data_IF_096435967146
#
_entry.id   IF_096435967146
#
_cell.length_a   1.000
_cell.length_b   1.000
_cell.length_c   1.000
_cell.angle_alpha   90.00
_cell.angle_beta   90.00
_cell.angle_gamma   90.00
#
_symmetry.space_group_name_H-M   'P 1'
#
loop_
_entity.id
_entity.type
_entity.pdbx_description
1 polymer ?
#
# COMPACT_ATOMS: atom_id res chain seq x y z
N UNK A 1 41.68 -3.30 -13.30
CA UNK A 1 40.71 -2.99 -12.48
C UNK A 1 39.86 -1.74 -12.79
N UNK A 2 38.79 -2.52 -13.63
CA UNK A 2 38.00 -1.36 -14.04
C UNK A 2 37.08 -0.51 -13.13
N UNK A 3 36.98 0.60 -12.68
CA UNK A 3 36.80 1.28 -11.92
C UNK A 3 35.16 1.67 -12.28
N UNK A 4 33.84 1.22 -12.55
CA UNK A 4 32.89 1.28 -13.15
C UNK A 4 32.23 2.91 -12.01
N UNK A 5 32.24 4.15 -13.11
CA UNK A 5 32.03 5.22 -12.67
C UNK A 5 31.21 5.28 -11.76
N UNK A 6 30.68 6.04 -10.74
CA UNK A 6 29.09 5.85 -10.15
C UNK A 6 28.28 6.34 -10.85
N UNK A 7 27.05 5.65 -11.02
CA UNK A 7 25.97 6.12 -11.89
C UNK A 7 25.70 7.39 -11.17
N UNK A 8 25.41 7.86 -12.73
CA UNK A 8 24.61 9.66 -12.07
C UNK A 8 23.22 9.25 -11.09
N UNK A 9 22.82 10.25 -10.44
CA UNK A 9 21.39 10.93 -10.07
C UNK A 9 20.31 10.13 -11.43
N UNK A 10 20.31 11.07 -12.65
CA UNK A 10 19.81 10.91 -13.56
C UNK A 10 19.32 9.74 -14.21
N UNK A 11 20.75 8.54 -14.06
CA UNK A 11 20.98 7.35 -15.04
C UNK A 11 20.39 6.61 -13.81
N UNK A 12 19.88 6.18 -12.76
CA UNK A 12 19.51 5.69 -11.44
C UNK A 12 17.69 6.35 -11.60
N UNK A 13 17.31 7.67 -12.10
CA UNK A 13 16.03 7.70 -11.80
C UNK A 13 15.52 7.42 -13.41
N UNK A 14 15.90 7.48 -14.54
CA UNK A 14 15.98 6.94 -15.62
C UNK A 14 15.63 5.46 -15.64
N UNK A 15 16.34 4.67 -15.20
CA UNK A 15 15.96 3.32 -14.92
C UNK A 15 14.90 2.67 -14.18
N UNK A 16 14.69 3.42 -12.76
CA UNK A 16 13.85 3.40 -12.33
C UNK A 16 12.56 3.51 -13.23
N UNK A 17 12.17 4.53 -13.00
CA UNK A 17 11.24 5.14 -14.19
C UNK A 17 10.87 4.20 -15.73
N UNK A 18 11.78 3.31 -16.21
CA UNK A 18 11.71 2.45 -17.36
C UNK A 18 10.65 1.40 -16.64
N UNK A 19 11.44 0.96 -14.95
CA UNK A 19 11.53 -0.56 -14.61
C UNK A 19 9.67 -0.12 -14.06
N UNK A 20 9.41 0.97 -13.50
CA UNK A 20 7.95 1.20 -13.10
C UNK A 20 6.78 0.91 -14.13
N UNK A 21 7.41 1.86 -15.46
CA UNK A 21 6.25 1.85 -16.16
C UNK A 21 6.16 0.41 -17.27
N UNK A 22 7.29 -0.89 -17.02
CA UNK A 22 7.10 -1.78 -17.87
C UNK A 22 6.57 -2.53 -16.64
N UNK A 23 6.82 -2.31 -15.52
CA UNK A 23 6.21 -3.16 -14.34
C UNK A 23 4.52 -2.98 -14.48
N UNK A 24 3.62 -1.27 -14.75
CA UNK A 24 2.65 -1.55 -15.09
C UNK A 24 1.85 -2.05 -16.03
N UNK A 25 2.30 -2.27 -17.20
CA UNK A 25 2.25 -3.09 -18.27
C UNK A 25 2.12 -4.52 -18.09
N UNK A 26 3.22 -5.41 -17.19
CA UNK A 26 3.30 -6.47 -16.94
C UNK A 26 2.20 -6.72 -15.62
N UNK A 27 1.82 -6.09 -15.14
CA UNK A 27 0.56 -6.26 -14.53
C UNK A 27 -0.84 -6.46 -14.87
N UNK A 28 -0.68 -5.72 -16.12
CA UNK A 28 -1.83 -5.89 -16.81
C UNK A 28 -2.17 -6.87 -17.61
N UNK A 29 -0.80 -7.56 -18.06
CA UNK A 29 -0.61 -8.52 -19.31
C UNK A 29 -1.65 -9.45 -19.15
N UNK A 30 -1.94 -10.07 -17.73
CA UNK A 30 -3.34 -10.59 -18.02
C UNK A 30 -4.51 -10.81 -17.99
N UNK A 31 -4.61 -9.41 -17.96
CA UNK A 31 -6.32 -8.61 -18.57
C UNK A 31 -6.64 -8.67 -19.63
N UNK A 32 -7.98 -9.46 -19.84
CA UNK A 32 -8.38 -8.92 -21.28
C UNK A 32 -8.69 -7.54 -21.20
N UNK A 33 -8.34 -6.65 -22.81
CA UNK A 33 -9.25 -5.17 -22.67
C UNK A 33 -10.79 -5.01 -21.97
N UNK A 34 -11.73 -6.07 -21.69
CA UNK A 34 -12.60 -6.30 -21.24
C UNK A 34 -12.42 -5.73 -19.53
N UNK A 35 -11.50 -6.97 -19.00
CA UNK A 35 -11.55 -6.37 -17.67
C UNK A 35 -10.87 -5.19 -17.20
N UNK A 36 -10.23 -5.08 -18.23
CA UNK A 36 -9.59 -3.56 -18.07
C UNK A 36 -10.34 -2.72 -18.12
N UNK A 37 -11.91 -2.67 -18.13
CA UNK A 37 -12.82 -1.58 -18.34
C UNK A 37 -14.02 -1.93 -17.04
N UNK A 38 -13.54 -2.70 -16.44
CA UNK A 38 -14.31 -2.77 -15.13
C UNK A 38 -14.38 -2.40 -13.95
N UNK A 39 -14.71 -1.25 -13.54
CA UNK A 39 -15.26 -0.30 -12.20
C UNK A 39 -16.56 -0.97 -11.08
N UNK A 40 -15.99 -1.98 -10.51
CA UNK A 40 -16.94 -2.68 -9.19
C UNK A 40 -17.80 -2.13 -8.32
N UNK A 41 -16.94 -0.48 -7.92
CA UNK A 41 -17.50 0.21 -6.90
C UNK A 41 -16.97 1.38 -7.36
N UNK A 42 -17.39 2.36 -6.49
CA UNK A 42 -17.55 3.89 -6.61
C UNK A 42 -15.90 4.55 -6.48
N UNK A 43 -15.46 3.53 -5.71
CA UNK A 43 -13.56 3.65 -5.43
C UNK A 43 -12.72 3.40 -6.28
N UNK A 44 -13.00 1.82 -6.76
CA UNK A 44 -12.22 1.25 -7.93
C UNK A 44 -12.19 2.52 -9.13
N UNK A 45 -10.89 2.11 -9.64
CA UNK A 45 -10.79 2.24 -11.05
C UNK A 45 -10.89 1.13 -12.25
N UNK A 46 -11.57 1.48 -13.85
CA UNK A 46 -10.89 0.54 -14.29
C UNK A 46 -9.06 -0.05 -15.38
N UNK A 47 -8.83 -0.83 -14.99
CA UNK A 47 -7.17 -0.25 -15.53
C UNK A 47 -6.45 0.04 -16.83
N UNK A 48 -7.14 0.29 -17.08
CA UNK A 48 -7.17 1.21 -18.48
C UNK A 48 -7.26 2.75 -18.42
N UNK A 49 -7.99 2.86 -17.43
CA UNK A 49 -7.90 4.48 -16.33
C UNK A 49 -6.46 4.27 -15.82
N UNK A 50 -6.28 3.93 -14.76
CA UNK A 50 -5.01 3.41 -13.88
C UNK A 50 -3.57 3.79 -15.18
N UNK A 51 -3.62 2.98 -16.10
CA UNK A 51 -2.74 3.01 -17.33
C UNK A 51 -2.75 4.41 -18.16
N UNK A 52 -3.97 5.02 -18.44
CA UNK A 52 -3.45 6.55 -18.58
C UNK A 52 -3.63 7.78 -17.29
N UNK A 53 -4.01 7.37 -16.55
CA UNK A 53 -3.76 8.28 -15.17
C UNK A 53 -2.61 8.76 -14.99
N UNK A 54 -1.60 7.60 -14.70
CA UNK A 54 -0.46 7.79 -14.86
C UNK A 54 0.79 8.06 -15.75
N UNK A 55 0.06 7.77 -17.14
CA UNK A 55 0.66 8.76 -18.15
C UNK A 55 0.26 10.44 -18.34
N UNK A 56 -0.53 10.24 -18.01
CA UNK A 56 -1.30 11.85 -17.87
C UNK A 56 -0.52 12.96 -16.93
N UNK A 57 -0.09 11.89 -15.40
CA UNK A 57 0.81 12.69 -14.46
C UNK A 57 1.77 13.30 -15.19
N UNK A 58 2.99 12.39 -15.77
CA UNK A 58 4.19 12.98 -16.33
C UNK A 58 3.58 14.01 -17.51
N UNK A 59 2.75 13.44 -18.44
CA UNK A 59 2.37 14.71 -19.27
C UNK A 59 1.92 16.02 -18.80
N UNK A 60 1.28 16.04 -17.29
CA UNK A 60 0.46 17.28 -16.92
C UNK A 60 1.71 17.82 -16.23
N UNK A 61 2.46 17.30 -15.50
CA UNK A 61 3.34 18.10 -14.17
C UNK A 61 4.91 17.51 -14.25
N UNK A 62 4.98 17.38 -15.41
CA UNK A 62 6.30 17.55 -15.81
C UNK A 62 6.38 17.90 -17.45
N UNK A 63 6.34 16.90 -18.59
CA UNK A 63 6.32 17.72 -19.75
C UNK A 63 5.80 18.82 -20.51
N UNK A 64 4.98 19.19 -20.27
CA UNK A 64 3.67 20.95 -20.52
C UNK A 64 5.22 21.87 -19.91
N UNK A 65 5.48 21.41 -18.48
CA UNK A 65 6.48 22.72 -18.33
C UNK A 65 7.84 22.91 -18.58
N UNK A 66 8.03 21.30 -18.32
CA UNK A 66 9.92 21.27 -18.56
C UNK A 66 10.86 21.01 -19.67
N UNK A 67 9.58 20.66 -20.84
CA UNK A 67 9.98 20.24 -22.01
C UNK A 67 10.05 20.89 -23.00
N UNK A 68 10.70 21.72 -23.43
CA UNK A 68 10.33 23.09 -24.55
C UNK A 68 10.10 22.21 -25.63
N UNK A 69 8.68 23.01 -26.70
CA UNK A 69 8.08 22.39 -27.97
C UNK A 69 7.44 20.90 -27.64
N UNK A 70 6.90 20.37 -26.26
CA UNK A 70 6.74 19.17 -26.56
C UNK A 70 4.98 19.22 -26.80
N UNK A 71 4.23 18.13 -27.80
CA UNK A 71 2.98 18.18 -28.04
C UNK A 71 2.35 17.39 -27.30
N UNK A 72 0.99 17.82 -26.65
CA UNK A 72 -0.04 16.91 -26.03
C UNK A 72 -0.41 16.23 -27.65
N UNK A 73 -0.31 14.98 -26.76
CA UNK A 73 -1.06 13.53 -27.10
C UNK A 73 -2.27 13.95 -27.83
N UNK A 74 -2.97 14.16 -26.97
CA UNK A 74 -4.36 14.39 -26.73
C UNK A 74 -4.90 15.43 -25.76
N UNK A 75 -5.05 16.89 -26.21
CA UNK A 75 -5.58 18.24 -25.43
C UNK A 75 -6.62 17.57 -24.40
N UNK A 76 -7.77 16.80 -24.63
CA UNK A 76 -8.77 16.49 -24.15
C UNK A 76 -8.54 15.54 -23.00
N UNK A 77 -7.26 14.92 -22.68
CA UNK A 77 -6.33 13.93 -21.71
C UNK A 77 -6.51 14.81 -20.60
N UNK A 78 -6.00 16.16 -20.64
CA UNK A 78 -5.65 16.70 -19.60
C UNK A 78 -7.19 16.95 -18.41
N UNK A 79 -8.08 16.90 -18.89
CA UNK A 79 -9.27 16.61 -17.89
C UNK A 79 -10.06 15.01 -18.15
N UNK A 80 -9.63 14.12 -19.33
CA UNK A 80 -10.52 13.09 -18.80
C UNK A 80 -9.38 12.06 -18.01
N UNK A 81 -8.67 12.40 -17.89
CA UNK A 81 -7.78 11.59 -16.61
C UNK A 81 -7.34 12.08 -15.66
N UNK A 82 -7.58 13.37 -15.37
CA UNK A 82 -7.90 13.86 -14.08
C UNK A 82 -8.38 12.94 -13.07
N UNK A 83 -8.17 13.45 -11.79
CA UNK A 83 -8.74 12.25 -10.79
C UNK A 83 -9.45 13.76 -9.46
N UNK A 84 -8.33 14.43 -9.20
CA UNK A 84 -8.98 15.44 -8.00
C UNK A 84 -7.72 16.73 -7.96
N UNK A 85 -7.14 16.76 -8.57
CA UNK A 85 -6.77 17.92 -8.76
C UNK A 85 -7.65 19.23 -9.74
N UNK A 86 -8.37 19.64 -8.52
CA UNK A 86 -10.02 20.56 -8.68
C UNK A 86 -8.72 22.03 -9.10
N UNK A 87 -7.89 22.24 -9.04
CA UNK A 87 -7.08 23.53 -9.05
C UNK A 87 -6.02 23.15 -10.83
N UNK A 88 -5.93 22.31 -11.28
CA UNK A 88 -5.83 21.69 -12.48
C UNK A 88 -6.41 22.02 -13.58
N UNK A 89 -7.58 21.19 -13.76
CA UNK A 89 -8.64 21.59 -14.38
C UNK A 89 -9.89 20.50 -13.99
N UNK A 90 -11.27 20.47 -14.89
CA UNK A 90 -11.89 19.77 -14.30
C UNK A 90 -11.61 18.28 -14.60
N UNK A 91 -12.61 18.10 -13.97
CA UNK A 91 -12.49 16.21 -14.12
C UNK A 91 -13.90 15.24 -14.25
N UNK A 92 -14.04 14.03 -14.48
CA UNK A 92 -15.35 13.54 -14.50
C UNK A 92 -15.16 12.71 -13.33
N UNK A 93 -16.74 12.93 -13.15
CA UNK A 93 -17.28 12.04 -12.14
C UNK A 93 -16.41 10.66 -11.93
N UNK A 94 -15.69 10.18 -10.12
CA UNK A 94 -14.82 9.07 -10.61
C UNK A 94 -15.98 7.72 -10.68
N UNK A 95 -17.37 7.49 -10.50
CA UNK A 95 -18.43 6.55 -10.76
C UNK A 95 -18.51 6.10 -12.04
N UNK A 96 -18.07 7.25 -13.02
CA UNK A 96 -18.22 7.24 -14.83
C UNK A 96 -16.91 6.49 -15.82
N UNK A 97 -15.96 6.27 -14.64
CA UNK A 97 -14.92 5.73 -15.40
C UNK A 97 -14.98 4.62 -16.30
N UNK A 98 -15.89 3.54 -15.53
CA UNK A 98 -16.05 2.07 -16.35
C UNK A 98 -16.91 2.67 -17.67
N UNK A 99 -17.33 4.02 -17.81
CA UNK A 99 -18.15 4.55 -19.20
C UNK A 99 -17.32 4.76 -19.85
N UNK A 100 -15.64 5.06 -20.06
CA UNK A 100 -15.41 5.23 -20.49
C UNK A 100 -14.44 4.30 -21.57
N UNK A 101 -15.13 4.03 -22.86
CA UNK A 101 -15.02 2.92 -24.10
C UNK A 101 -14.02 3.71 -24.84
N UNK A 102 -14.14 5.00 -25.04
CA UNK A 102 -13.21 5.34 -25.70
C UNK A 102 -12.49 6.50 -24.92
N UNK A 103 -10.87 6.85 -25.07
CA UNK A 103 -10.30 6.27 -26.16
C UNK A 103 -10.22 4.83 -25.79
N UNK A 104 -9.66 3.96 -26.94
CA UNK A 104 -9.88 2.63 -26.89
C UNK A 104 -8.21 1.99 -26.47
N UNK A 105 -8.21 0.99 -25.66
CA UNK A 105 -7.16 0.31 -24.78
C UNK A 105 -5.64 0.92 -25.97
N UNK A 106 -5.74 0.90 -27.52
CA UNK A 106 -4.59 0.60 -28.39
C UNK A 106 -4.53 2.51 -27.89
N UNK A 107 -5.38 3.49 -28.25
CA UNK A 107 -4.87 4.89 -27.87
C UNK A 107 -4.14 5.32 -26.83
N UNK A 108 -4.55 4.76 -25.52
CA UNK A 108 -4.01 4.79 -24.32
C UNK A 108 -2.62 4.51 -23.94
N UNK A 109 -2.61 2.83 -24.79
CA UNK A 109 -0.69 2.28 -25.13
C UNK A 109 -0.15 3.30 -25.95
N UNK A 110 -0.42 3.76 -26.58
CA UNK A 110 0.30 4.90 -27.78
C UNK A 110 0.06 6.09 -27.01
N UNK A 111 -0.51 6.41 -26.13
CA UNK A 111 -0.56 8.17 -25.15
C UNK A 111 0.82 7.81 -23.92
N UNK A 112 1.11 6.31 -23.69
CA UNK A 112 1.90 5.77 -22.85
C UNK A 112 3.47 6.07 -23.66
N UNK A 113 3.60 4.99 -24.46
CA UNK A 113 4.53 5.17 -25.47
C UNK A 113 5.17 6.37 -25.67
N UNK A 114 4.51 7.97 -26.31
CA UNK A 114 4.59 8.56 -26.14
C UNK A 114 4.98 9.79 -25.14
N UNK A 115 4.51 9.76 -23.92
CA UNK A 115 4.77 9.61 -22.43
C UNK A 115 6.35 9.54 -22.38
N UNK A 116 6.12 8.18 -22.96
CA UNK A 116 8.07 7.31 -21.62
C UNK A 116 8.59 7.82 -22.64
N UNK A 117 8.47 8.38 -24.26
CA UNK A 117 9.75 8.19 -24.93
C UNK A 117 10.06 10.20 -24.89
N UNK A 118 9.28 10.80 -24.60
CA UNK A 118 9.82 12.18 -23.98
C UNK A 118 10.13 12.63 -22.57
N UNK A 119 10.05 11.99 -21.79
CA UNK A 119 10.67 11.07 -20.06
C UNK A 119 11.60 11.12 -20.56
N UNK A 120 12.38 9.92 -21.45
CA UNK A 120 13.46 9.90 -21.62
C UNK A 120 14.37 10.67 -22.10
N UNK A 121 13.98 11.36 -23.05
CA UNK A 121 14.60 12.64 -24.13
C UNK A 121 15.06 13.87 -22.78
N UNK A 122 14.17 13.80 -21.80
CA UNK A 122 14.30 15.07 -20.88
C UNK A 122 14.95 14.60 -19.64
N UNK A 123 15.51 13.06 -19.78
CA UNK A 123 15.78 12.68 -18.55
C UNK A 123 17.53 12.56 -19.21
N UNK A 124 17.96 12.89 -20.38
CA UNK A 124 19.27 12.74 -21.46
C UNK A 124 19.72 14.15 -21.20
N UNK A 125 19.16 14.97 -20.91
CA UNK A 125 19.52 16.47 -21.43
C UNK A 125 19.57 17.45 -20.30
N UNK A 126 20.00 16.81 -18.93
CA UNK A 126 20.45 17.08 -17.63
C UNK A 126 19.25 18.27 -17.60
N UNK A 127 17.93 17.53 -16.76
CA UNK A 127 16.80 18.20 -16.98
C UNK A 127 17.11 18.62 -15.51
N UNK A 128 15.87 20.36 -15.28
CA UNK A 128 15.70 20.91 -14.53
C UNK A 128 15.86 20.33 -13.44
N UNK A 129 16.21 20.81 -12.18
CA UNK A 129 16.00 19.97 -10.91
C UNK A 129 14.72 19.94 -10.30
N UNK A 130 13.73 20.77 -10.62
CA UNK A 130 12.54 20.60 -10.07
C UNK A 130 11.49 19.57 -10.78
N UNK A 131 11.86 19.21 -12.52
CA UNK A 131 11.54 18.50 -13.17
C UNK A 131 11.70 16.79 -12.87
N UNK A 132 13.18 16.89 -12.11
CA UNK A 132 13.95 15.97 -11.61
C UNK A 132 12.73 15.44 -10.79
N UNK A 133 12.77 16.30 -9.55
CA UNK A 133 11.99 15.92 -8.13
C UNK A 133 10.48 15.40 -8.52
N UNK A 134 9.53 15.96 -9.66
CA UNK A 134 8.49 15.47 -10.32
C UNK A 134 8.34 14.74 -11.27
N UNK A 135 9.55 13.79 -11.71
CA UNK A 135 9.88 12.72 -11.82
C UNK A 135 9.70 11.73 -11.19
N UNK A 136 10.46 11.97 -10.56
CA UNK A 136 10.77 10.95 -9.54
C UNK A 136 9.57 11.09 -8.34
N UNK A 137 8.59 11.97 -8.13
CA UNK A 137 7.13 12.26 -7.07
C UNK A 137 5.93 11.22 -8.28
N UNK A 138 5.92 11.21 -9.87
CA UNK A 138 5.37 10.53 -10.86
C UNK A 138 5.41 9.02 -10.71
N UNK A 139 7.16 9.01 -10.82
CA UNK A 139 7.05 7.29 -10.15
C UNK A 139 6.95 6.85 -9.18
N UNK A 140 6.76 7.49 -7.90
CA UNK A 140 6.34 7.03 -6.84
C UNK A 140 4.62 6.90 -7.00
N UNK A 141 4.13 7.93 -7.51
CA UNK A 141 2.26 7.88 -8.00
C UNK A 141 2.19 6.52 -8.67
N UNK A 142 3.03 6.33 -9.50
CA UNK A 142 2.93 4.75 -10.33
C UNK A 142 2.75 3.97 -9.46
N UNK A 143 3.47 3.51 -8.97
CA UNK A 143 3.86 2.65 -7.60
C UNK A 143 2.87 2.71 -6.77
N UNK A 144 1.93 3.94 -6.42
CA UNK A 144 0.93 3.85 -5.95
C UNK A 144 -0.63 3.22 -6.70
N UNK A 145 -0.37 3.43 -7.53
CA UNK A 145 -1.34 2.96 -8.78
C UNK A 145 -1.02 1.81 -9.30
N UNK A 146 0.11 0.94 -9.38
CA UNK A 146 0.24 -0.30 -9.40
C UNK A 146 -0.68 -1.44 -8.12
N UNK A 147 -0.22 -0.64 -7.04
CA UNK A 147 -1.10 -1.47 -6.19
C UNK A 147 -2.64 -1.46 -6.17
N UNK A 148 -3.27 0.56 -6.19
CA UNK A 148 -4.60 0.49 -6.50
C UNK A 148 -5.11 -0.51 -7.82
N UNK A 149 -4.60 -0.58 -8.68
CA UNK A 149 -4.55 -1.58 -9.96
C UNK A 149 -5.23 -2.65 -9.47
N UNK A 150 -4.59 -3.74 -8.86
CA UNK A 150 -4.45 -4.86 -8.28
C UNK A 150 -5.93 -5.27 -7.27
N UNK A 151 -6.02 -3.69 -5.74
CA UNK A 151 -6.93 -3.86 -5.46
C UNK A 151 -8.46 -4.13 -5.74
N UNK A 152 -8.48 -3.24 -7.06
CA UNK A 152 -9.36 -2.97 -7.91
C UNK A 152 -9.59 -3.90 -8.72
N UNK A 153 -8.81 -4.43 -9.16
CA UNK A 153 -8.92 -5.71 -9.50
C UNK A 153 -9.24 -7.63 -9.11
N UNK A 154 -9.11 -7.19 -7.96
CA UNK A 154 -9.63 -8.18 -6.86
C UNK A 154 -10.93 -7.98 -7.05
N UNK A 155 -11.30 -7.11 -6.20
CA UNK A 155 -12.47 -6.74 -6.02
C UNK A 155 -13.56 -6.67 -7.48
N UNK A 156 -13.24 -6.48 -8.53
CA UNK A 156 -14.16 -6.55 -9.42
C UNK A 156 -14.30 -8.02 -9.98
N UNK A 157 -13.08 -9.06 -9.92
CA UNK A 157 -13.04 -10.38 -10.07
C UNK A 157 -13.99 -11.03 -9.30
N UNK A 158 -13.89 -10.57 -7.74
CA UNK A 158 -14.63 -10.95 -6.26
C UNK A 158 -16.31 -10.84 -6.53
N UNK A 159 -16.69 -9.57 -7.01
CA UNK A 159 -18.10 -9.34 -7.51
C UNK A 159 -18.13 -10.13 -8.98
N UNK A 160 -17.28 -10.47 -9.73
CA UNK A 160 -18.00 -11.01 -10.56
C UNK A 160 -18.53 -12.80 -10.49
N UNK A 161 -19.89 -13.40 -10.74
CA UNK A 161 -20.18 -14.51 -10.18
C UNK A 161 -19.38 -15.39 -11.00
N UNK A 162 -18.31 -15.60 -11.47
CA UNK A 162 -17.58 -16.43 -11.91
C UNK A 162 -16.12 -16.68 -11.23
N UNK A 163 -15.86 -15.65 -10.14
CA UNK A 163 -14.93 -15.53 -9.17
C UNK A 163 -13.31 -15.51 -9.51
N UNK A 164 -13.19 -14.99 -11.07
CA UNK A 164 -12.23 -15.83 -11.81
C UNK A 164 -11.19 -15.64 -11.11
N UNK A 165 -9.63 -15.71 -11.12
CA UNK A 165 -8.22 -15.43 -10.66
C UNK A 165 -7.80 -14.62 -11.27
N UNK A 166 -7.09 -13.72 -10.88
CA UNK A 166 -6.16 -12.88 -11.93
C UNK A 166 -4.93 -13.46 -12.08
N UNK A 167 -4.18 -14.21 -11.20
CA UNK A 167 -2.91 -15.40 -12.03
C UNK A 167 -3.20 -16.38 -11.12
N UNK A 168 -4.01 -17.36 -11.69
CA UNK A 168 -3.84 -18.55 -10.93
C UNK A 168 -2.79 -18.92 -10.72
N UNK A 169 -2.40 -19.94 -9.59
CA UNK A 169 -1.16 -20.99 -9.35
C UNK A 169 -1.47 -21.96 -10.34
N UNK A 170 -0.16 -22.33 -10.77
CA UNK A 170 0.34 -23.30 -11.79
C UNK A 170 0.68 -24.39 -10.72
N UNK A 171 -0.40 -25.81 -10.74
CA UNK A 171 0.03 -26.61 -9.72
C UNK A 171 -1.08 -27.07 -8.71
N UNK A 172 -0.83 -28.17 -8.18
CA UNK A 172 -1.31 -28.10 -6.63
C UNK A 172 -1.35 -27.42 -5.55
N UNK A 173 -2.13 -26.70 -4.95
CA UNK A 173 -1.35 -25.38 -3.81
C UNK A 173 -1.08 -26.50 -2.74
N UNK A 174 0.33 -26.30 -2.64
CA UNK A 174 0.89 -27.26 -1.40
C UNK A 174 0.55 -26.81 -0.06
N UNK A 175 -0.31 -27.35 0.02
CA UNK A 175 -1.20 -27.14 1.58
C UNK A 175 -0.64 -27.92 2.70
N UNK A 176 0.15 -26.76 3.13
CA UNK A 176 1.06 -27.14 4.54
C UNK A 176 0.47 -26.53 5.58
N UNK A 177 -0.85 -27.63 6.03
CA UNK A 177 -1.66 -26.76 7.35
C UNK A 177 -0.78 -26.69 8.93
N UNK A 178 -0.44 -25.04 8.96
CA UNK A 178 0.30 -24.64 10.06
C UNK A 178 -0.52 -24.25 10.89
N UNK A 179 -0.21 -24.51 12.19
CA UNK A 179 -0.83 -23.66 13.02
C UNK A 179 -0.07 -22.64 13.57
N UNK A 180 -0.64 -21.32 13.71
CA UNK A 180 0.14 -20.12 14.18
C UNK A 180 0.63 -20.29 15.25
N UNK A 181 2.17 -19.78 15.26
CA UNK A 181 2.99 -20.05 16.53
C UNK A 181 1.81 -18.63 17.72
N UNK A 182 1.95 -18.98 18.93
CA UNK A 182 1.38 -17.92 20.12
C UNK A 182 1.98 -16.86 19.75
N UNK A 183 1.12 -15.82 20.27
CA UNK A 183 1.33 -14.05 19.80
C UNK A 183 2.58 -13.57 20.77
N UNK A 184 3.36 -13.61 20.77
CA UNK A 184 4.57 -12.86 21.26
C UNK A 184 4.36 -11.14 21.77
N UNK A 185 4.56 -10.49 22.35
CA UNK A 185 5.00 -9.07 22.55
C UNK A 185 6.49 -8.60 22.85
N UNK A 186 6.55 -7.77 21.59
CA UNK A 186 8.01 -7.69 21.53
C UNK A 186 7.75 -6.20 22.71
N UNK A 187 9.18 -5.83 23.16
CA UNK A 187 8.91 -4.76 24.65
C UNK A 187 9.75 -3.44 24.03
N UNK A 188 9.13 -2.45 23.99
CA UNK A 188 9.99 -1.04 23.33
C UNK A 188 9.67 -0.07 24.89
N UNK A 189 10.98 0.56 25.58
CA UNK A 189 10.76 1.49 26.50
C UNK A 189 10.32 2.69 26.34
N UNK A 190 10.00 2.51 25.25
CA UNK A 190 9.28 4.32 24.86
C UNK A 190 10.20 5.43 25.25
N UNK A 191 10.18 6.40 25.35
CA UNK A 191 11.03 8.08 25.47
C UNK A 191 10.79 9.02 24.41
N UNK A 192 11.79 9.64 24.10
CA UNK A 192 11.51 10.41 23.39
C UNK A 192 12.20 9.72 22.30
N UNK A 193 11.00 9.86 21.30
CA UNK A 193 11.42 9.55 19.59
C UNK A 193 11.73 10.67 18.57
N UNK A 194 11.92 10.42 17.41
CA UNK A 194 11.71 11.33 16.22
C UNK A 194 10.97 10.29 14.90
N UNK A 195 9.56 11.32 14.58
CA UNK A 195 8.73 10.48 13.54
C UNK A 195 8.93 11.22 12.71
N UNK A 196 8.38 11.08 11.26
CA UNK A 196 8.87 11.21 10.29
C UNK A 196 10.40 11.63 9.42
N UNK A 197 9.73 11.58 8.16
CA UNK A 197 11.15 11.16 7.00
C UNK A 197 12.64 11.40 7.71
N UNK A 198 13.75 10.95 7.64
CA UNK A 198 15.24 11.29 7.89
C UNK A 198 15.84 11.38 6.84
N UNK A 199 16.74 12.05 6.41
CA UNK A 199 17.64 11.62 5.64
C UNK A 199 17.80 12.14 4.30
N UNK A 200 18.48 11.12 2.94
CA UNK A 200 17.82 11.46 1.86
C UNK A 200 17.51 10.65 1.01
N UNK A 201 16.98 11.53 -0.04
CA UNK A 201 16.04 10.46 -0.95
C UNK A 201 14.70 10.98 -1.28
N UNK A 202 13.57 10.23 -1.58
CA UNK A 202 12.42 10.94 -1.97
C UNK A 202 11.25 10.29 -0.71
N UNK A 203 10.83 11.63 0.05
CA UNK A 203 9.42 11.11 0.68
C UNK A 203 8.19 12.24 -0.48
N UNK A 204 7.01 11.67 1.15
CA UNK A 204 5.81 12.96 0.17
C UNK A 204 5.91 13.54 1.43
N UNK A 205 5.30 14.48 0.79
CA UNK A 205 5.35 16.01 2.02
C UNK A 205 3.84 15.43 3.41
N UNK A 206 3.79 14.34 3.31
CA UNK A 206 3.18 13.81 4.34
C UNK A 206 3.84 13.41 5.46
N UNK A 207 4.99 12.95 4.93
CA UNK A 207 6.15 12.57 6.03
C UNK A 207 6.48 13.32 6.73
N UNK A 208 6.89 14.91 6.61
CA UNK A 208 7.32 16.17 7.27
C UNK A 208 6.48 16.81 7.75
N UNK A 209 7.25 18.00 8.65
CA UNK A 209 8.45 17.75 8.87
C UNK A 209 8.78 16.67 10.29
N UNK A 210 9.98 16.13 10.06
CA UNK A 210 10.26 15.42 11.26
C UNK A 210 10.29 15.93 12.45
N UNK A 211 9.63 15.05 13.07
CA UNK A 211 9.47 16.22 14.87
C UNK A 211 9.81 14.97 15.66
N UNK A 212 9.59 15.68 17.13
CA UNK A 212 9.87 14.75 18.66
C UNK A 212 8.66 14.41 18.37
N UNK A 213 8.08 13.28 18.96
CA UNK A 213 7.21 12.50 19.45
C UNK A 213 7.72 11.76 21.11
N UNK A 214 7.04 11.88 21.82
CA UNK A 214 7.10 11.14 23.33
C UNK A 214 6.40 10.00 23.23
N UNK A 215 7.05 8.56 23.71
CA UNK A 215 6.20 6.90 23.87
C UNK A 215 6.38 6.74 25.28
N UNK A 216 5.29 6.42 25.48
CA UNK A 216 5.00 5.73 26.38
C UNK A 216 5.94 4.44 26.52
N UNK A 217 5.79 3.18 27.58
CA UNK A 217 7.05 1.78 27.16
C UNK A 217 5.16 1.46 26.67
N UNK A 218 5.63 0.08 25.88
CA UNK A 218 4.79 -0.54 24.96
C UNK A 218 5.41 -2.22 24.24
N UNK A 219 4.18 -2.74 24.33
CA UNK A 219 4.55 -3.89 23.43
C UNK A 219 3.98 -4.02 22.32
N UNK A 220 4.74 -4.69 21.14
CA UNK A 220 4.39 -4.53 19.68
C UNK A 220 4.25 -6.03 19.21
N UNK A 221 3.37 -6.59 18.85
CA UNK A 221 3.18 -7.68 18.50
C UNK A 221 4.22 -8.25 17.54
N UNK A 222 4.90 -9.52 17.35
CA UNK A 222 6.15 -9.87 17.05
C UNK A 222 5.20 -9.96 15.69
N UNK A 223 3.93 -10.47 15.10
CA UNK A 223 3.75 -10.81 14.09
C UNK A 223 2.12 -10.01 13.30
N UNK A 224 1.99 -10.47 12.34
CA UNK A 224 0.18 -9.87 12.20
C UNK A 224 -0.80 -10.79 12.72
N UNK A 225 -1.61 -10.45 13.35
CA UNK A 225 -3.12 -11.28 13.42
C UNK A 225 -3.56 -11.85 12.24
N UNK A 226 -3.48 -13.67 12.44
CA UNK A 226 -3.75 -14.30 11.22
C UNK A 226 -5.23 -14.88 10.85
N UNK A 227 -5.90 -15.49 9.86
CA UNK A 227 -6.73 -15.77 9.52
C UNK A 227 -7.62 -16.93 10.85
N UNK A 228 -6.76 -17.10 11.19
CA UNK A 228 -7.95 -18.41 12.17
C UNK A 228 -7.94 -17.61 13.35
N UNK A 229 -6.83 -17.23 13.91
CA UNK A 229 -7.43 -15.99 15.23
C UNK A 229 -8.60 -14.96 14.75
N UNK A 230 -8.47 -14.30 13.30
CA UNK A 230 -9.66 -13.92 13.22
C UNK A 230 -11.14 -14.47 13.03
N UNK A 231 -11.30 -15.80 12.35
CA UNK A 231 -12.06 -16.84 13.16
C UNK A 231 -12.68 -17.45 14.35
N UNK A 232 -11.73 -17.25 14.68
CA UNK A 232 -12.38 -17.06 16.60
C UNK A 232 -12.79 -16.00 17.02
N UNK A 233 -12.56 -15.00 16.53
CA UNK A 233 -12.96 -13.62 17.05
C UNK A 233 -14.40 -13.90 16.31
N UNK A 234 -14.89 -14.39 15.04
CA UNK A 234 -15.82 -14.63 14.22
C UNK A 234 -17.04 -15.27 15.04
N UNK A 235 -16.54 -16.10 15.57
CA UNK A 235 -16.75 -17.85 16.11
C UNK A 235 -17.36 -17.22 17.40
N UNK A 236 -16.73 -16.56 18.11
CA UNK A 236 -17.36 -15.74 19.55
C UNK A 236 -18.43 -14.71 19.31
N UNK A 237 -18.46 -14.84 18.35
CA UNK A 237 -19.60 -13.61 17.76
C UNK A 237 -19.40 -12.00 18.17
N UNK A 238 -17.91 -12.29 17.94
CA UNK A 238 -17.68 -10.46 17.59
C UNK A 238 -18.19 -9.22 16.49
N UNK A 239 -18.76 -9.98 15.61
CA UNK A 239 -19.74 -8.81 15.18
C UNK A 239 -21.25 -9.08 15.37
N UNK A 240 -21.32 -9.22 16.58
CA UNK A 240 -22.75 -9.38 17.24
C UNK A 240 -22.95 -8.96 18.75
N UNK A 241 -21.48 -8.09 19.02
CA UNK A 241 -21.24 -7.56 20.30
C UNK A 241 -21.10 -6.00 20.19
N UNK A 242 -21.75 -5.39 19.97
CA UNK A 242 -21.80 -4.10 20.17
C UNK A 242 -20.80 -3.43 20.74
N UNK A 243 -20.06 -3.59 22.40
CA UNK A 243 -19.95 -3.26 23.45
C UNK A 243 -18.23 -3.29 22.36
N UNK A 244 -17.95 -4.16 21.74
CA UNK A 244 -16.67 -4.40 21.29
C UNK A 244 -16.18 -3.39 20.53
N UNK A 245 -17.14 -2.26 19.56
CA UNK A 245 -17.20 -2.02 17.76
C UNK A 245 -17.65 -0.03 19.00
N UNK A 246 -17.00 0.55 17.98
CA UNK A 246 -17.13 2.15 17.73
C UNK A 246 -17.95 2.07 17.31
N UNK A 247 -18.85 3.58 17.44
CA UNK A 247 -20.19 4.02 16.98
C UNK A 247 -20.37 3.85 15.69
N UNK A 248 -19.45 4.44 15.22
CA UNK A 248 -19.75 4.44 13.55
C UNK A 248 -19.55 2.98 13.11
N UNK A 249 -18.38 1.94 13.42
CA UNK A 249 -17.88 1.17 13.33
C UNK A 249 -19.54 -0.06 13.61
N UNK A 250 -20.48 0.11 14.54
CA UNK A 250 -21.21 -0.66 14.81
C UNK A 250 -22.01 -0.85 13.61
N UNK A 251 -22.77 0.78 13.81
CA UNK A 251 -23.39 1.45 12.47
C UNK A 251 -22.92 0.71 10.78
N UNK A 252 -21.39 1.00 10.78
CA UNK A 252 -21.44 0.54 9.54
C UNK A 252 -22.08 -1.03 9.06
N UNK A 253 -21.28 -1.93 10.31
CA UNK A 253 -21.75 -3.25 10.39
C UNK A 253 -23.15 -3.96 10.22
N UNK A 254 -23.58 -3.05 11.04
CA UNK A 254 -25.61 -3.14 10.68
C UNK A 254 -26.22 -2.80 9.50
N UNK A 255 -25.48 -1.59 8.95
CA UNK A 255 -25.96 -0.73 7.37
C UNK A 255 -25.47 -1.99 6.26
N UNK A 256 -24.10 -2.28 6.17
CA UNK A 256 -23.75 -3.33 5.20
C UNK A 256 -23.91 -4.90 5.45
N UNK A 257 -24.64 -5.06 6.46
CA UNK A 257 -24.59 -6.41 6.80
C UNK A 257 -23.28 -7.59 7.32
N UNK A 258 -22.59 -6.78 7.66
CA UNK A 258 -20.90 -7.31 7.43
C UNK A 258 -20.65 -8.42 8.91
N UNK A 259 -20.18 -9.54 8.30
CA UNK A 259 -20.32 -10.94 9.34
C UNK A 259 -19.01 -11.57 9.39
N UNK A 260 -17.95 -10.37 8.46
CA UNK A 260 -16.67 -11.50 8.50
C UNK A 260 -15.83 -10.37 7.48
N UNK A 261 -14.34 -10.27 7.20
CA UNK A 261 -13.50 -9.54 6.13
C UNK A 261 -14.18 -9.67 4.62
N UNK A 262 -13.94 -8.80 3.98
CA UNK A 262 -14.56 -8.81 2.73
C UNK A 262 -14.36 -9.55 1.33
N UNK A 263 -13.65 -10.33 1.79
CA UNK A 263 -13.65 -11.66 0.56
C UNK A 263 -13.80 -13.10 1.41
N UNK A 264 -14.40 -12.90 2.43
CA UNK A 264 -14.53 -14.33 3.17
C UNK A 264 -15.85 -14.87 2.48
N UNK A 265 -16.18 -15.92 2.01
CA UNK A 265 -17.46 -16.18 2.03
C UNK A 265 -17.60 -17.51 3.00
N UNK A 266 -19.09 -18.18 2.80
CA UNK A 266 -19.04 -18.87 3.94
C UNK A 266 -20.77 -19.62 3.55
N UNK A 267 -20.95 -20.18 2.75
CA UNK A 267 -22.04 -21.26 2.04
C UNK A 267 -22.38 -21.92 2.87
N UNK A 268 -21.40 -22.81 3.02
CA UNK A 268 -21.53 -24.32 3.83
C UNK A 268 -21.23 -24.53 4.99
N UNK A 269 -20.62 -23.29 6.15
CA UNK A 269 -20.25 -23.61 7.06
C UNK A 269 -18.76 -23.28 6.96
N UNK A 270 -17.90 -23.56 6.06
CA UNK A 270 -16.84 -23.52 5.78
C UNK A 270 -16.46 -21.78 5.45
N UNK A 271 -15.71 -21.37 5.65
CA UNK A 271 -15.03 -20.44 5.13
C UNK A 271 -14.11 -20.42 3.90
N UNK A 272 -14.21 -19.92 3.09
CA UNK A 272 -13.37 -19.55 2.05
C UNK A 272 -13.08 -18.57 1.69
N UNK A 273 -11.54 -17.90 1.24
CA UNK A 273 -11.19 -16.51 1.28
C UNK A 273 -11.22 -16.40 -0.22
N UNK A 274 -11.10 -15.29 -1.24
CA UNK A 274 -10.90 -15.00 -2.30
C UNK A 274 -9.83 -14.34 -2.29
N UNK A 275 -8.64 -14.52 -3.78
CA UNK A 275 -7.18 -13.71 -3.71
C UNK A 275 -7.29 -13.63 -4.78
N UNK A 276 -5.86 -12.63 -5.64
CA UNK A 276 -5.65 -12.76 -7.22
C UNK A 276 -4.73 -14.08 -7.22
N UNK A 277 -4.80 -14.78 -6.37
CA UNK A 277 -4.95 -16.30 -6.84
C UNK A 277 -5.89 -17.29 -7.39
N UNK A 278 -7.04 -16.89 -6.56
CA UNK A 278 -8.45 -18.11 -6.61
C UNK A 278 -8.75 -17.71 -5.18
N UNK A 279 -9.57 -18.45 -5.18
CA UNK A 279 -10.62 -19.40 -4.09
C UNK A 279 -9.36 -20.03 -2.94
N UNK A 280 -9.37 -19.87 -2.06
CA UNK A 280 -8.36 -20.51 -0.97
C UNK A 280 -9.99 -20.98 0.40
N UNK A 281 -9.46 -22.46 0.84
CA UNK A 281 -10.10 -22.68 2.61
C UNK A 281 -9.49 -21.82 3.45
N UNK A 282 -10.17 -21.44 4.35
CA UNK A 282 -9.44 -20.95 5.83
C UNK A 282 -8.25 -21.55 6.11
N UNK A 283 -8.81 -23.36 6.25
CA UNK A 283 -7.50 -24.27 6.84
C UNK A 283 -6.44 -24.09 6.51
N UNK A 284 -6.39 -23.36 4.65
CA UNK A 284 -4.93 -23.41 4.16
C UNK A 284 -4.65 -22.26 4.40
N UNK A 285 -5.23 -21.26 4.80
CA UNK A 285 -4.64 -19.59 4.98
C UNK A 285 -4.81 -19.16 6.58
N UNK A 286 -4.84 -20.23 7.53
CA UNK A 286 -5.03 -20.39 8.66
C UNK A 286 -3.98 -19.77 9.38
N UNK A 287 -2.75 -19.78 9.30
CA UNK A 287 -1.88 -19.16 9.78
C UNK A 287 -0.99 -17.64 8.65
N UNK A 288 -2.06 -17.77 7.35
CA UNK A 288 -1.57 -16.16 6.84
C UNK A 288 -2.12 -14.80 7.46
N UNK A 289 -1.72 -13.79 7.31
CA UNK A 289 -2.13 -12.61 8.45
C UNK A 289 -3.98 -12.69 7.19
N UNK A 290 -4.54 -12.05 8.58
CA UNK A 290 -5.90 -11.60 8.05
C UNK A 290 -6.03 -10.54 7.42
N UNK A 291 -6.66 -10.31 6.14
CA UNK A 291 -6.54 -8.91 5.34
C UNK A 291 -8.07 -8.38 4.79
N UNK A 292 -7.86 -7.57 4.08
CA UNK A 292 -9.58 -6.82 3.79
C UNK A 292 -10.60 -6.88 4.92
N UNK A 293 -9.99 -5.93 5.99
CA UNK A 293 -10.50 -5.72 7.18
C UNK A 293 -10.86 -3.89 7.17
N UNK A 294 -11.99 -3.52 7.83
CA UNK A 294 -11.71 -1.98 7.81
C UNK A 294 -11.01 -1.50 9.14
N UNK A 295 -10.92 -0.35 9.64
CA UNK A 295 -9.99 0.34 10.83
C UNK A 295 -10.97 -0.20 12.27
N UNK A 296 -12.41 -0.36 12.08
CA UNK A 296 -13.27 -0.59 12.80
C UNK A 296 -13.93 -2.14 12.83
N UNK A 297 -13.24 -3.14 12.55
CA UNK A 297 -13.08 -4.40 12.55
C UNK A 297 -11.63 -4.65 13.07
N UNK A 298 -10.97 -3.82 13.07
CA UNK A 298 -9.10 -3.99 13.43
C UNK A 298 -9.21 -3.26 15.04
N UNK A 299 -9.94 -2.43 15.15
CA UNK A 299 -9.97 -1.94 16.42
C UNK A 299 -10.99 -2.39 17.28
N UNK A 300 -12.12 -3.27 16.72
CA UNK A 300 -12.98 -4.43 17.58
C UNK A 300 -12.30 -5.91 17.39
N UNK A 301 -12.06 -6.36 16.87
CA UNK A 301 -10.59 -7.44 17.01
C UNK A 301 -9.87 -7.07 18.28
N UNK A 302 -8.76 -5.80 18.32
CA UNK A 302 -7.93 -5.74 19.27
C UNK A 302 -8.49 -5.58 20.83
N UNK A 303 -9.79 -4.84 20.83
CA UNK A 303 -10.36 -4.80 22.17
C UNK A 303 -10.87 -6.05 22.30
N UNK A 304 -11.71 -6.93 21.56
CA UNK A 304 -11.95 -8.28 21.90
C UNK A 304 -10.72 -9.17 22.36
N UNK A 305 -9.47 -9.26 21.72
CA UNK A 305 -8.44 -9.95 22.19
C UNK A 305 -7.80 -9.28 23.65
N UNK A 306 -8.20 -8.15 24.29
CA UNK A 306 -7.76 -7.53 25.53
C UNK A 306 -6.49 -6.94 25.21
N UNK A 307 -6.25 -6.20 23.60
CA UNK A 307 -5.32 -5.34 23.57
C UNK A 307 -5.63 -4.13 22.72
N UNK A 308 -4.81 -3.71 21.78
CA UNK A 308 -4.72 -1.98 21.16
C UNK A 308 -4.40 -2.33 19.57
N UNK A 309 -4.79 -1.24 18.97
CA UNK A 309 -3.83 -1.51 17.64
C UNK A 309 -2.48 -0.12 18.18
N UNK A 310 -1.41 -0.54 17.31
CA UNK A 310 -0.14 0.60 17.42
C UNK A 310 -0.41 2.19 17.21
N UNK A 311 -0.29 3.00 17.83
CA UNK A 311 -0.46 4.24 17.46
C UNK A 311 0.85 4.57 15.68
N UNK A 312 0.79 5.60 15.29
CA UNK A 312 1.40 5.19 14.07
C UNK A 312 2.84 5.69 14.45
N UNK A 313 3.20 6.62 15.52
CA UNK A 313 4.60 6.52 15.78
C UNK A 313 5.24 5.42 17.03
N UNK A 314 4.64 4.80 17.42
CA UNK A 314 5.17 3.48 17.74
C UNK A 314 5.44 2.66 16.93
N UNK A 315 4.68 2.58 15.94
CA UNK A 315 5.14 1.57 14.37
C UNK A 315 6.29 2.01 14.18
N UNK A 316 6.21 3.02 13.53
CA UNK A 316 7.38 3.48 13.29
C UNK A 316 9.05 4.12 13.79
N UNK A 317 8.34 3.87 15.24
CA UNK A 317 9.82 3.53 16.34
C UNK A 317 10.23 2.34 16.05
N UNK A 318 9.54 1.20 15.88
CA UNK A 318 10.13 0.12 16.09
C UNK A 318 10.61 -0.57 14.05
N UNK A 319 10.06 0.42 13.12
CA UNK A 319 10.53 -0.12 12.32
C UNK A 319 11.89 0.97 11.75
N UNK A 320 12.37 2.53 12.08
CA UNK A 320 13.65 2.63 11.83
C UNK A 320 14.82 1.86 12.17
N UNK A 321 15.31 2.28 10.77
CA UNK A 321 16.63 1.85 10.91
C UNK A 321 16.61 -0.01 10.65
N UNK A 322 15.47 -0.13 10.05
CA UNK A 322 15.25 -1.37 9.54
C UNK A 322 15.43 -1.97 8.22
N UNK A 323 16.39 -3.08 7.65
CA UNK A 323 15.69 -2.96 6.35
C UNK A 323 14.21 -3.69 5.68
N UNK A 324 13.68 -2.50 4.52
CA UNK A 324 12.79 -3.02 4.14
C UNK A 324 13.20 -4.44 3.56
N UNK A 325 12.15 -5.39 4.37
CA UNK A 325 12.41 -6.85 3.86
C UNK A 325 11.01 -7.75 3.99
N UNK A 326 9.98 -7.98 3.37
CA UNK A 326 9.13 -9.30 3.51
C UNK A 326 8.09 -9.51 2.12
N UNK A 327 7.14 -9.60 2.33
CA UNK A 327 6.41 -10.13 1.40
C UNK A 327 5.64 -9.18 0.92
N UNK A 328 6.54 -8.17 -0.33
CA UNK A 328 5.88 -7.45 -1.11
C UNK A 328 5.74 -7.74 -2.92
N UNK A 329 5.12 -6.64 -3.33
CA UNK A 329 5.10 -7.05 -4.66
C UNK A 329 5.59 -7.96 -5.18
N UNK A 330 7.24 -7.50 -5.08
CA UNK A 330 8.46 -7.80 -6.03
C UNK A 330 8.53 -9.49 -5.34
N UNK A 331 8.01 -10.37 -4.30
CA UNK A 331 7.89 -11.61 -4.04
C UNK A 331 7.07 -12.21 -4.97
N UNK A 332 6.35 -11.31 -6.19
CA UNK A 332 4.87 -11.86 -7.11
C UNK A 332 3.72 -12.75 -6.18
N UNK A 333 3.96 -13.24 -5.01
CA UNK A 333 3.13 -13.73 -4.32
C UNK A 333 1.41 -13.56 -4.29
N UNK A 334 1.47 -11.91 -4.22
CA UNK A 334 -0.14 -11.94 -4.07
C UNK A 334 -0.99 -11.88 -3.20
N UNK A 335 -0.92 -12.68 -2.31
CA UNK A 335 -1.61 -12.72 -1.13
C UNK A 335 -0.60 -12.48 0.50
N UNK A 336 -0.75 -12.29 1.57
CA UNK A 336 -0.37 -12.36 2.44
C UNK A 336 -0.17 -13.89 2.80
N UNK A 337 1.07 -14.13 3.23
CA UNK A 337 1.43 -15.68 4.06
C UNK A 337 2.10 -16.24 5.23
N UNK A 338 1.68 -16.68 5.68
CA UNK A 338 2.45 -17.09 7.20
C UNK A 338 3.55 -16.51 7.24
N UNK A 339 4.36 -16.00 8.78
CA UNK A 339 5.43 -15.67 9.16
C UNK A 339 6.41 -16.62 8.62
N UNK A 340 6.25 -17.93 9.28
CA UNK A 340 7.41 -19.04 8.79
C UNK A 340 7.95 -19.15 7.52
N UNK A 341 6.67 -18.65 6.45
CA UNK A 341 7.65 -18.81 4.91
C UNK A 341 8.21 -17.62 4.85
N UNK A 342 8.36 -16.38 5.63
CA UNK A 342 9.38 -15.40 5.16
C UNK A 342 11.11 -15.78 6.05
N UNK A 343 12.07 -15.29 4.86
CA UNK A 343 13.28 -15.78 5.63
C UNK A 343 13.10 -15.06 7.03
N UNK A 344 14.10 -14.95 7.64
CA UNK A 344 14.85 -14.48 9.00
C UNK A 344 15.22 -13.13 8.27
N UNK A 345 14.73 -12.22 9.47
CA UNK A 345 14.89 -10.70 9.17
C UNK A 345 16.69 -10.66 9.52
N UNK A 346 17.28 -10.54 8.18
CA UNK A 346 18.68 -9.88 8.17
C UNK A 346 18.94 -8.89 9.76
N UNK A 347 20.16 -9.69 10.02
CA UNK A 347 20.47 -8.56 11.03
C UNK A 347 21.30 -7.18 10.41
N UNK A 348 20.87 -5.83 11.04
CA UNK A 348 21.76 -4.68 10.74
C UNK A 348 23.08 -4.74 10.54
N UNK A 349 23.04 -4.81 8.87
CA UNK A 349 24.43 -4.51 8.38
C UNK A 349 25.23 -4.12 9.23
N UNK A 350 26.95 -4.56 9.66
CA UNK A 350 27.66 -3.39 10.71
C UNK A 350 27.90 -2.08 10.22
N UNK A 351 27.88 -0.93 10.75
CA UNK A 351 28.09 0.27 10.36
C UNK A 351 29.47 0.18 9.83
N UNK A 352 29.82 0.89 8.62
CA UNK A 352 30.93 1.06 7.93
C UNK A 352 32.11 0.85 9.20
N UNK A 353 31.95 1.46 10.24
CA UNK A 353 33.20 2.50 11.37
C UNK A 353 33.37 1.00 12.22
N UNK A 354 32.92 -0.19 12.05
CA UNK A 354 33.65 -1.44 12.26
C UNK A 354 33.45 -1.51 14.08
N UNK A 355 32.53 -0.61 14.57
CA UNK A 355 31.81 -0.68 16.05
C UNK A 355 30.43 -1.45 15.56
N UNK A 356 30.54 -2.92 15.87
CA UNK A 356 29.15 -3.47 16.23
C UNK A 356 28.80 -2.95 17.73
N UNK A 357 27.68 -2.08 17.63
CA UNK A 357 27.01 -2.31 19.11
C UNK A 357 26.49 -3.35 19.84
N UNK A 358 27.26 -3.99 20.35
CA UNK A 358 27.19 -4.79 21.04
C UNK A 358 26.35 -4.24 22.18
N UNK A 359 24.96 -4.42 22.16
CA UNK A 359 24.48 -3.95 23.23
C UNK A 359 24.44 -5.52 23.75
N UNK A 360 24.40 -5.47 25.15
CA UNK A 360 24.60 -6.68 26.04
C UNK A 360 23.59 -7.14 26.42
N UNK A 361 22.55 -6.29 25.85
CA UNK A 361 20.85 -6.73 26.16
C UNK A 361 20.46 -7.99 24.98
N UNK A 362 20.16 -9.31 25.19
CA UNK A 362 19.85 -10.18 24.07
C UNK A 362 18.23 -9.50 23.96
N UNK A 363 17.40 -9.03 23.97
CA UNK A 363 16.22 -8.50 23.70
C UNK A 363 16.17 -7.37 22.73
N UNK A 364 17.48 -7.14 21.78
CA UNK A 364 17.85 -6.37 20.97
C UNK A 364 17.43 -6.99 19.89
N UNK A 365 17.39 -7.93 19.55
CA UNK A 365 17.48 -8.98 18.65
C UNK A 365 16.52 -10.02 17.94
N UNK A 366 15.12 -9.76 18.88
CA UNK A 366 13.92 -9.59 18.58
C UNK A 366 13.38 -8.88 17.97
N UNK A 367 12.47 -9.35 17.41
CA UNK A 367 12.39 -8.07 15.16
C UNK A 367 10.74 -8.77 15.45
N UNK A 368 10.15 -7.95 14.92
CA UNK A 368 8.67 -7.99 14.51
C UNK A 368 9.18 -8.89 13.00
N UNK A 369 7.95 -9.81 12.78
CA UNK A 369 7.90 -10.22 11.77
C UNK A 369 7.00 -9.35 11.01
N UNK A 370 6.94 -9.49 9.32
CA UNK A 370 5.73 -8.87 8.55
C UNK A 370 5.31 -7.74 8.96
N UNK A 371 6.66 -6.77 9.44
CA UNK A 371 6.80 -5.35 9.58
C UNK A 371 6.41 -4.44 8.21
N UNK A 372 7.19 -5.05 7.25
CA UNK A 372 7.02 -4.55 5.59
C UNK A 372 6.61 -5.86 5.22
N UNK A 373 5.22 -5.24 3.96
CA UNK A 373 4.85 -5.89 3.56
C UNK A 373 3.38 -7.00 4.06
N UNK A 374 3.22 -7.96 3.36
CA UNK A 374 1.66 -8.70 4.10
C UNK A 374 0.59 -7.91 3.63
N UNK A 375 0.22 -7.22 4.82
CA UNK A 375 -0.60 -6.71 4.97
C UNK A 375 -0.35 -5.05 5.24
N UNK A 376 -0.90 -4.18 4.79
CA UNK A 376 -1.43 -2.21 5.55
C UNK A 376 -1.90 -2.48 6.83
N UNK A 377 -1.11 -2.17 7.66
CA UNK A 377 -1.43 -2.24 9.51
C UNK A 377 -2.13 -0.97 9.47
N UNK A 378 -3.34 -1.09 9.79
CA UNK A 378 -3.81 0.10 10.69
C UNK A 378 -3.38 0.19 12.30
N UNK A 379 -3.28 1.39 12.21
CA UNK A 379 -2.96 1.93 13.47
C UNK A 379 -4.08 2.94 13.89
N UNK A 380 -3.93 3.26 15.72
CA UNK A 380 -5.21 3.70 15.99
C UNK A 380 -4.97 5.75 16.39
N UNK A 381 -4.23 5.83 15.01
CA UNK A 381 -3.65 7.23 14.77
C UNK A 381 -5.01 7.75 13.88
N UNK A 382 -4.89 9.18 13.77
CA UNK A 382 -5.58 9.69 12.95
C UNK A 382 -4.67 10.15 12.14
N UNK A 383 -5.17 10.58 11.07
CA UNK A 383 -4.62 10.75 9.00
C UNK A 383 -4.57 12.57 9.63
N UNK A 384 -3.07 13.06 10.14
CA UNK A 384 -3.53 14.85 10.33
C UNK A 384 -2.18 15.05 9.88
N UNK A 385 -1.54 16.15 9.88
CA UNK A 385 -0.53 17.06 9.23
C UNK A 385 0.27 17.04 10.69
N UNK A 386 1.55 16.45 10.06
CA UNK A 386 2.86 16.43 11.14
C UNK A 386 2.63 18.12 12.00
N UNK A 387 2.97 18.47 13.39
CA UNK A 387 3.64 19.55 13.60
C UNK A 387 4.19 19.99 12.77
N UNK A 388 4.00 21.56 12.42
CA UNK A 388 4.58 22.43 10.82
C UNK A 388 4.77 21.55 9.98
N UNK A 389 3.88 20.66 9.44
CA UNK A 389 3.48 20.25 7.97
C UNK A 389 3.20 21.48 7.10
N UNK A 390 3.27 21.23 5.28
CA UNK A 390 2.93 22.27 4.52
C UNK A 390 3.16 21.67 3.45
N UNK A 391 2.29 21.80 2.81
CA UNK A 391 1.51 20.71 1.62
C UNK A 391 2.45 21.34 0.54
N UNK A 392 2.86 20.80 -0.47
CA UNK A 392 3.43 21.04 -1.72
C UNK A 392 2.86 22.17 -2.25
N UNK A 393 3.90 23.03 -2.83
CA UNK A 393 2.81 24.62 -3.97
C UNK A 393 2.02 23.84 -5.12
N UNK A 394 1.12 24.31 -4.95
CA UNK A 394 0.52 24.68 -6.36
C UNK A 394 -0.72 23.19 -6.65
N UNK A 395 -1.42 22.75 -7.74
CA UNK A 395 -2.22 21.63 -7.89
C UNK A 395 -1.27 20.43 -7.21
N UNK A 396 0.48 20.20 -7.06
CA UNK A 396 0.31 19.22 -6.10
C UNK A 396 0.20 19.25 -4.91
N UNK A 397 -0.31 20.54 -4.25
CA UNK A 397 -0.47 20.24 -2.60
C UNK A 397 -1.79 19.64 -2.74
N UNK A 398 -2.62 19.53 -3.49
CA UNK A 398 -3.71 18.55 -3.52
C UNK A 398 -3.21 17.28 -3.26
N UNK A 399 -2.47 16.77 -3.50
CA UNK A 399 -1.60 15.16 -3.49
C UNK A 399 -2.22 14.34 -1.99
N UNK A 400 -1.80 15.65 -0.82
CA UNK A 400 -2.36 14.65 0.55
C UNK A 400 -2.59 15.18 1.09
N UNK A 401 -2.52 16.49 1.19
CA UNK A 401 -3.18 17.57 2.52
C UNK A 401 -4.61 17.69 2.41
N UNK A 402 -5.21 17.67 1.81
CA UNK A 402 -6.35 17.75 1.79
C UNK A 402 -7.27 16.47 2.17
N UNK A 403 -6.66 15.87 2.38
CA UNK A 403 -7.23 14.22 2.86
C UNK A 403 -7.11 14.39 4.41
N UNK A 404 -6.22 15.10 4.88
CA UNK A 404 -6.36 14.94 6.66
C UNK A 404 -7.31 15.29 7.38
N UNK A 405 -8.82 14.61 7.18
CA UNK A 405 -9.68 14.75 7.85
C UNK A 405 -10.92 13.14 7.18
N UNK A 406 -11.12 12.77 8.83
CA UNK A 406 -11.81 11.41 8.88
C UNK A 406 -10.77 10.58 8.17
N UNK A 407 -9.83 10.53 7.82
CA UNK A 407 -8.87 9.59 7.41
C UNK A 407 -8.12 8.59 8.69
N UNK A 408 -7.63 7.41 8.60
CA UNK A 408 -6.68 6.70 9.34
C UNK A 408 -5.75 6.23 9.07
N UNK A 409 -4.50 6.21 9.78
CA UNK A 409 -3.20 6.00 8.85
C UNK A 409 -2.70 4.66 9.07
N UNK A 410 -2.29 3.94 7.95
CA UNK A 410 -1.57 2.98 7.99
C UNK A 410 -0.45 2.54 7.70
N UNK A 411 0.61 1.98 8.11
CA UNK A 411 1.68 1.28 7.97
C UNK A 411 2.43 0.15 7.02
N UNK A 412 3.08 0.29 6.74
CA UNK A 412 4.23 -1.13 6.05
C UNK A 412 4.38 -1.74 4.43
N UNK A 413 3.45 -1.27 4.01
CA UNK A 413 2.58 -1.53 2.80
C UNK A 413 2.30 -3.02 2.76
N UNK A 414 2.24 -3.47 1.31
CA UNK A 414 1.01 -4.99 1.35
C UNK A 414 1.67 -5.61 0.60
N UNK A 415 1.22 -7.12 0.29
CA UNK A 415 1.59 -7.73 -0.39
C UNK A 415 1.54 -7.68 -1.89
N UNK A 416 0.92 -6.39 -2.41
CA UNK A 416 0.93 -5.87 -3.85
C UNK A 416 1.74 -4.51 -3.75
N UNK A 417 2.37 -4.17 -3.00
CA UNK A 417 3.06 -2.97 -2.63
C UNK A 417 4.88 -2.97 -3.36
N UNK A 418 4.82 -2.03 -4.39
CA UNK A 418 6.65 -1.99 -4.56
C UNK A 418 7.44 -1.90 -3.68
N UNK A 419 8.51 -2.68 -3.54
CA UNK A 419 9.25 -2.62 -2.63
C UNK A 419 10.22 -1.29 -2.64
N UNK A 420 10.46 -0.95 -3.47
CA UNK A 420 10.82 0.46 -3.87
C UNK A 420 10.30 1.92 -3.53
N UNK A 421 8.81 1.41 -3.36
CA UNK A 421 8.01 2.16 -2.88
C UNK A 421 8.01 2.84 -1.60
N UNK A 422 8.04 1.38 -0.36
CA UNK A 422 7.58 1.39 1.08
C UNK A 422 8.72 2.25 2.00
N UNK A 423 8.96 2.88 2.62
CA UNK A 423 9.67 3.58 3.75
C UNK A 423 9.15 3.26 4.94
N UNK A 424 10.03 3.48 5.96
CA UNK A 424 9.40 3.45 7.61
C UNK A 424 8.90 4.64 8.14
N UNK A 425 9.17 5.46 7.53
CA UNK A 425 7.98 6.93 7.48
C UNK A 425 6.91 6.87 6.45
N UNK A 426 6.78 5.83 5.69
CA UNK A 426 5.39 6.05 4.72
C UNK A 426 3.96 6.10 5.47
N UNK A 427 3.31 6.91 5.19
CA UNK A 427 1.77 6.88 5.79
C UNK A 427 0.95 6.79 5.34
N UNK A 428 0.56 5.69 4.78
CA UNK A 428 -1.11 5.47 4.25
C UNK A 428 -2.33 5.75 4.74
N UNK A 429 -2.91 6.13 4.44
CA UNK A 429 -4.43 6.53 4.59
C UNK A 429 -6.08 6.00 4.39
N UNK A 430 -6.73 5.60 5.05
CA UNK A 430 -7.97 5.44 4.25
C UNK A 430 -9.12 6.13 5.21
N UNK A 431 -10.56 6.04 4.70
CA UNK A 431 -11.75 6.00 5.63
C UNK A 431 -11.67 4.69 6.31
N UNK A 432 -12.01 4.81 7.82
CA UNK A 432 -12.19 4.25 8.71
C UNK A 432 -12.97 2.54 7.79
N UNK A 433 -13.76 3.03 7.37
CA UNK A 433 -14.75 1.71 7.00
C UNK A 433 -14.08 1.25 5.62
N UNK A 434 -13.37 1.61 5.22
CA UNK A 434 -12.63 1.11 3.81
C UNK A 434 -11.94 -0.68 4.02
N UNK A 435 -12.14 -1.47 3.08
CA UNK A 435 -12.15 -2.66 3.57
C UNK A 435 -11.35 -3.49 2.11
N UNK A 436 -11.56 -2.74 0.90
CA UNK A 436 -10.94 -3.42 -0.20
C UNK A 436 -9.31 -3.53 -0.39
N UNK A 437 -8.79 -2.92 0.96
CA UNK A 437 -7.15 -2.57 0.76
C UNK A 437 -6.79 -4.19 1.47
N UNK A 438 -5.33 -4.38 1.04
CA UNK A 438 -4.92 -5.50 1.75
C UNK A 438 -4.26 -4.80 3.03
N UNK A 439 -5.73 -4.21 3.80
CA UNK A 439 -5.35 -3.73 5.41
C UNK A 439 -5.71 -5.33 6.43
N UNK A 440 -4.61 -5.00 7.60
CA UNK A 440 -4.40 -6.31 8.22
C UNK A 440 -4.20 -5.18 10.02
N UNK A 441 -4.21 -6.61 11.17
CA UNK A 441 -3.86 -6.33 12.21
C UNK A 441 -2.44 -6.23 12.65
N UNK A 442 -1.47 -5.67 13.53
CA UNK A 442 -0.87 -5.57 14.20
C UNK A 442 -1.44 -5.09 15.72
N UNK A 443 -0.64 -6.07 16.30
CA UNK A 443 -1.65 -5.33 18.23
C UNK A 443 -0.49 -5.09 18.64
N UNK A 444 -0.72 -4.52 19.92
CA UNK A 444 -0.13 -3.63 20.71
C UNK A 444 -0.37 -3.56 21.87
N UNK A 445 0.48 -3.88 23.42
CA UNK A 445 -0.04 -3.92 24.38
C UNK A 445 0.51 -2.40 25.22
N UNK A 446 -0.28 -2.08 26.29
CA UNK A 446 0.18 -0.87 27.21
C UNK A 446 1.61 -1.41 28.17
#
# INVERSE_FOLDING_TARGET
MSTTAPCSLHTRLAERFRTTRRRTLELCRPLTPEDMMVQSCAEASPAKWHLAHTAWFFESFVLREFQPGYRLFNPDFAWLFNSYYQSFAAFPEKRLRSSFSRPPLEEILAFRAHVDEAIERLLEQEPDPEAVKRIELGVNHEEQHQELLLTDILHAFYTNPLHPAYMPESGPASHRVETPQALRFLRFEGGMQEAGHAGEGFCFDNELPRHRVWLEPYGLAERLVTCGEFAEFIADGGYRRAELWLSDGWNAIQTNGWRAPLYWNSESGDWTLFTLRGARSLESMRAAPVSHISYFEADAYARWAGYRLPTESEWESAAQGRLIAGNLLDSGRLMPIPASELPEPEAPAASKDGRAILSENPARFERPWQLFGDCWQWTGSAYLGYPGFRPLPGSLGEYNGKFMNGQMVLRGGSCVTPALHIRASYRNFFSPETRWQFSGIRLASW
#
